data_IF_523235915889
#
_entry.id   IF_523235915889
#
_cell.length_a   1.000
_cell.length_b   1.000
_cell.length_c   1.000
_cell.angle_alpha   90.00
_cell.angle_beta   90.00
_cell.angle_gamma   90.00
#
_symmetry.space_group_name_H-M   'P 1'
#
loop_
_entity.id
_entity.type
_entity.pdbx_description
1 polymer ?
#
# COMPACT_ATOMS: atom_id res chain seq x y z
N UNK A 1 -14.75 -73.07 -13.17
CA UNK A 1 -15.39 -73.40 -11.78
C UNK A 1 -14.18 -73.01 -10.80
N UNK A 2 -14.84 -71.70 -10.08
CA UNK A 2 -14.18 -71.73 -8.99
C UNK A 2 -12.88 -71.33 -8.35
N UNK A 3 -12.06 -70.33 -7.66
CA UNK A 3 -12.46 -69.22 -7.30
C UNK A 3 -11.06 -68.29 -7.53
N UNK A 4 -11.13 -67.53 -7.63
CA UNK A 4 -10.06 -66.51 -6.26
C UNK A 4 -9.68 -64.56 -7.61
N UNK A 5 -10.91 -64.07 -6.58
CA UNK A 5 -10.46 -62.42 -6.31
C UNK A 5 -9.90 -62.16 -5.33
N UNK A 6 -9.34 -62.17 -4.75
CA UNK A 6 -8.93 -61.52 -3.25
C UNK A 6 -9.02 -60.32 -3.85
N UNK A 7 -9.48 -58.96 -2.73
CA UNK A 7 -8.79 -57.46 -2.77
C UNK A 7 -9.00 -56.73 -3.46
N UNK A 8 -9.84 -55.53 -3.59
CA UNK A 8 -9.62 -54.29 -3.72
C UNK A 8 -10.69 -53.22 -3.92
N UNK A 9 -11.05 -52.89 -2.69
CA UNK A 9 -11.64 -51.78 -2.44
C UNK A 9 -11.82 -50.95 -1.12
N UNK A 10 -10.75 -50.61 -1.00
CA UNK A 10 -10.52 -49.85 0.56
C UNK A 10 -9.89 -48.32 0.51
N UNK A 11 -9.63 -48.04 -1.04
CA UNK A 11 -8.75 -46.73 -1.05
C UNK A 11 -9.36 -45.63 -1.61
N UNK A 12 -10.80 -45.74 -1.84
CA UNK A 12 -11.26 -44.26 -2.16
C UNK A 12 -12.14 -43.49 -0.96
N UNK A 13 -12.16 -43.44 0.41
CA UNK A 13 -12.46 -43.12 0.99
C UNK A 13 -11.62 -42.02 2.18
N UNK A 14 -10.56 -41.80 1.29
CA UNK A 14 -9.32 -41.17 2.45
C UNK A 14 -9.18 -39.95 1.96
N UNK A 15 -9.42 -39.79 0.62
CA UNK A 15 -9.24 -37.78 0.07
C UNK A 15 -10.06 -37.03 0.43
N UNK A 16 -11.46 -37.77 0.44
CA UNK A 16 -12.85 -36.33 0.65
C UNK A 16 -12.52 -36.01 2.03
N UNK A 17 -12.19 -37.00 3.18
CA UNK A 17 -12.10 -36.91 4.59
C UNK A 17 -11.28 -35.50 4.39
N UNK A 18 -10.28 -35.60 4.02
CA UNK A 18 -9.01 -34.81 4.55
C UNK A 18 -9.03 -33.60 3.98
N UNK A 19 -9.90 -33.59 2.66
CA UNK A 19 -9.94 -32.42 2.54
C UNK A 19 -10.95 -31.34 2.48
N UNK A 20 -12.04 -31.97 3.28
CA UNK A 20 -12.88 -31.63 4.20
C UNK A 20 -12.41 -31.12 5.69
N UNK A 21 -11.55 -31.91 6.36
CA UNK A 21 -11.13 -31.36 7.61
C UNK A 21 -9.73 -30.16 7.06
N UNK A 22 -9.20 -29.88 5.96
CA UNK A 22 -8.48 -29.17 5.93
C UNK A 22 -9.04 -27.60 5.48
N UNK A 23 -10.25 -27.58 4.75
CA UNK A 23 -11.23 -26.82 4.89
C UNK A 23 -12.24 -25.97 6.26
N UNK A 24 -12.63 -27.00 6.70
CA UNK A 24 -12.74 -26.87 7.85
C UNK A 24 -11.47 -26.19 8.89
N UNK A 25 -10.48 -26.50 9.15
CA UNK A 25 -9.60 -25.59 9.95
C UNK A 25 -9.07 -24.57 8.95
N UNK A 26 -9.18 -24.42 7.77
CA UNK A 26 -8.94 -23.05 7.40
C UNK A 26 -9.90 -21.73 7.33
N UNK A 27 -11.25 -22.51 7.84
CA UNK A 27 -12.69 -21.70 7.97
C UNK A 27 -12.29 -21.27 8.99
N UNK A 28 -12.09 -22.38 10.70
CA UNK A 28 -12.02 -21.72 11.62
C UNK A 28 -10.95 -20.78 11.86
N UNK A 29 -9.83 -20.85 11.05
CA UNK A 29 -8.47 -20.40 11.25
C UNK A 29 -8.73 -18.60 10.94
N UNK A 30 -9.62 -18.72 9.68
CA UNK A 30 -10.32 -17.15 8.92
C UNK A 30 -11.36 -16.58 10.06
N UNK A 31 -12.24 -17.45 10.80
CA UNK A 31 -12.79 -16.67 11.78
C UNK A 31 -12.15 -16.04 12.84
N UNK A 32 -11.48 -17.52 13.67
CA UNK A 32 -11.01 -16.73 14.78
C UNK A 32 -9.84 -15.62 14.37
N UNK A 33 -9.24 -15.29 13.64
CA UNK A 33 -8.92 -13.80 12.79
C UNK A 33 -9.55 -12.73 12.40
N UNK A 34 -10.89 -13.24 11.68
CA UNK A 34 -12.01 -11.92 11.77
C UNK A 34 -11.85 -11.64 13.42
N UNK A 35 -12.54 -12.80 14.77
CA UNK A 35 -12.79 -12.57 15.90
C UNK A 35 -11.91 -11.35 16.64
N UNK A 36 -10.40 -12.11 16.21
CA UNK A 36 -9.44 -11.48 16.50
C UNK A 36 -9.40 -9.82 16.17
N UNK A 37 -9.62 -9.75 14.85
CA UNK A 37 -9.44 -8.32 14.36
C UNK A 37 -10.38 -7.63 14.87
N UNK A 38 -11.67 -8.23 15.16
CA UNK A 38 -13.07 -7.13 15.41
C UNK A 38 -12.45 -6.58 17.33
N UNK A 39 -12.28 -7.47 17.60
CA UNK A 39 -11.38 -7.47 18.92
C UNK A 39 -10.64 -6.12 19.26
N UNK A 40 -9.51 -6.32 18.50
CA UNK A 40 -8.64 -5.55 18.35
C UNK A 40 -9.05 -3.89 17.59
N UNK A 41 -10.29 -3.56 16.99
CA UNK A 41 -10.83 -2.69 16.23
C UNK A 41 -11.94 -2.08 17.48
N UNK A 42 -12.25 -2.58 18.04
CA UNK A 42 -13.20 -2.44 19.25
C UNK A 42 -12.01 -1.41 20.03
N UNK A 43 -10.99 -2.03 20.31
CA UNK A 43 -10.18 -1.71 21.82
C UNK A 43 -9.43 -0.12 20.99
N UNK A 44 -8.94 -0.31 19.63
CA UNK A 44 -8.65 1.12 18.89
C UNK A 44 -9.55 1.93 18.76
N UNK A 45 -10.78 1.67 18.99
CA UNK A 45 -11.75 2.59 18.51
C UNK A 45 -12.12 3.60 19.77
N UNK A 46 -11.69 2.47 20.98
CA UNK A 46 -12.37 3.25 22.46
C UNK A 46 -10.98 4.10 23.17
N UNK A 47 -10.14 3.62 22.46
CA UNK A 47 -8.52 4.24 23.08
C UNK A 47 -8.10 5.17 22.24
N UNK A 48 -8.14 5.54 21.15
CA UNK A 48 -7.62 6.29 20.36
C UNK A 48 -9.17 7.51 19.94
N UNK A 49 -8.95 8.96 20.54
CA UNK A 49 -10.12 9.35 20.12
C UNK A 49 -9.95 9.82 18.46
N UNK A 50 -11.11 9.22 17.46
CA UNK A 50 -11.56 10.13 16.37
C UNK A 50 -10.68 8.40 15.28
N UNK A 51 -10.24 7.58 16.08
CA UNK A 51 -10.04 6.58 15.23
C UNK A 51 -10.70 6.37 14.76
N UNK A 52 -11.73 6.24 14.09
CA UNK A 52 -12.75 6.15 12.93
C UNK A 52 -12.45 7.32 11.35
N UNK A 53 -11.81 7.97 12.35
CA UNK A 53 -11.06 8.81 11.14
C UNK A 53 -9.81 8.70 10.26
N UNK A 54 -8.82 7.83 11.23
CA UNK A 54 -8.16 6.94 10.86
C UNK A 54 -8.76 5.76 9.87
N UNK A 55 -9.20 5.06 10.51
CA UNK A 55 -9.82 3.74 10.00
C UNK A 55 -10.28 4.02 8.43
N UNK A 56 -11.19 5.07 7.52
CA UNK A 56 -11.69 5.50 6.99
C UNK A 56 -10.62 5.65 5.49
N UNK A 57 -10.03 4.41 4.58
CA UNK A 57 -9.09 4.18 3.98
C UNK A 57 -9.59 5.51 2.88
N UNK A 58 -10.63 5.81 2.65
CA UNK A 58 -11.16 7.07 1.92
C UNK A 58 -10.33 8.41 1.62
N UNK A 59 -10.21 8.52 3.57
CA UNK A 59 -9.53 9.97 4.69
C UNK A 59 -7.94 9.77 4.50
N UNK A 60 -7.76 8.28 4.83
CA UNK A 60 -6.08 8.14 4.56
C UNK A 60 -5.50 8.14 3.02
N UNK A 61 -6.58 8.24 1.94
CA UNK A 61 -6.01 8.66 0.75
C UNK A 61 -5.26 10.18 0.90
N UNK A 62 -4.06 9.94 1.44
CA UNK A 62 -3.19 11.10 1.41
C UNK A 62 -3.61 12.08 0.61
N UNK A 63 -4.47 13.72 1.03
CA UNK A 63 -4.71 14.72 0.52
C UNK A 63 -2.94 14.97 0.49
N UNK A 64 -2.49 14.61 -0.52
CA UNK A 64 -1.31 15.35 -0.48
C UNK A 64 0.04 15.25 -2.03
N UNK A 65 -0.80 15.78 -2.57
CA UNK A 65 0.13 16.57 -3.93
C UNK A 65 -0.50 18.04 -3.47
N UNK A 66 0.48 18.34 -2.43
CA UNK A 66 -0.07 19.51 -1.73
C UNK A 66 0.46 20.97 -2.81
N UNK A 67 0.54 20.92 -4.17
CA UNK A 67 1.15 21.57 -5.33
C UNK A 67 0.09 21.66 -6.15
N UNK A 68 -0.90 22.36 -6.08
CA UNK A 68 -2.00 22.24 -7.68
C UNK A 68 -1.02 22.35 -8.18
N UNK A 69 -1.46 22.32 -9.46
CA UNK A 69 -0.71 22.30 -10.92
C UNK A 69 0.50 21.95 -10.71
N UNK A 70 0.92 19.96 -10.90
CA UNK A 70 2.03 19.70 -10.83
C UNK A 70 2.29 18.57 -12.07
N UNK A 71 2.95 18.36 -12.81
CA UNK A 71 2.91 17.31 -13.72
C UNK A 71 3.96 16.43 -14.07
N UNK A 72 5.06 16.52 -13.49
CA UNK A 72 6.39 16.46 -12.86
C UNK A 72 6.90 16.53 -11.33
N UNK A 73 7.34 15.31 -10.79
CA UNK A 73 8.05 15.84 -9.52
C UNK A 73 9.57 15.02 -9.69
N UNK A 74 10.20 15.66 -9.40
CA UNK A 74 12.34 15.34 -9.38
C UNK A 74 12.41 15.52 -7.62
N UNK A 75 12.23 13.66 -7.53
CA UNK A 75 13.04 13.89 -5.86
C UNK A 75 14.24 13.39 -5.87
N UNK A 76 15.25 14.63 -5.02
CA UNK A 76 16.99 14.11 -5.03
C UNK A 76 17.05 13.04 -3.99
N UNK A 77 17.87 12.32 -3.79
CA UNK A 77 18.25 11.62 -2.94
C UNK A 77 18.46 12.15 -1.34
N UNK A 78 18.42 11.56 -0.26
CA UNK A 78 19.01 12.52 1.16
C UNK A 78 20.17 13.04 0.92
N UNK A 79 20.55 14.34 1.29
CA UNK A 79 21.89 14.48 1.71
C UNK A 79 22.56 15.22 -0.04
N UNK A 80 21.76 15.27 -0.34
CA UNK A 80 21.92 15.90 -2.22
C UNK A 80 22.51 17.05 -1.79
N UNK A 81 23.74 17.65 -2.28
CA UNK A 81 24.62 18.72 -2.49
C UNK A 81 23.93 19.97 -2.41
N UNK A 82 24.12 21.01 -2.06
CA UNK A 82 22.85 22.22 -2.62
C UNK A 82 23.80 22.80 -3.75
N UNK A 83 24.81 22.83 -4.07
CA UNK A 83 25.35 23.53 -5.49
C UNK A 83 24.99 22.55 -6.03
N UNK A 84 24.51 21.17 -6.65
CA UNK A 84 23.81 20.64 -7.70
C UNK A 84 22.65 20.58 -7.60
N UNK A 85 21.86 20.97 -6.37
CA UNK A 85 20.25 21.50 -6.35
C UNK A 85 19.77 22.89 -7.40
N UNK A 86 21.17 23.96 -6.72
CA UNK A 86 21.12 25.12 -7.04
C UNK A 86 21.76 24.94 -9.14
N UNK A 87 22.40 24.06 -8.91
CA UNK A 87 23.09 24.21 -10.34
C UNK A 87 21.89 24.21 -11.17
N UNK A 88 20.91 22.90 -11.15
CA UNK A 88 20.15 22.53 -11.58
C UNK A 88 18.84 23.39 -12.09
N UNK A 89 17.90 23.75 -10.80
CA UNK A 89 17.51 24.61 -10.68
C UNK A 89 17.06 26.14 -11.59
N UNK A 90 19.05 26.38 -11.45
CA UNK A 90 19.08 27.90 -12.40
C UNK A 90 18.88 27.23 -13.72
N UNK A 91 19.26 26.17 -14.00
CA UNK A 91 18.63 26.03 -15.53
C UNK A 91 17.46 25.41 -16.30
N UNK A 92 16.36 25.38 -14.63
CA UNK A 92 15.47 25.13 -14.88
C UNK A 92 14.43 26.27 -15.55
N UNK A 93 15.00 27.36 -13.93
CA UNK A 93 14.31 28.51 -14.56
C UNK A 93 14.64 29.24 -15.60
N UNK A 94 15.73 28.79 -16.36
CA UNK A 94 16.01 29.23 -17.89
C UNK A 94 14.99 29.16 -18.93
N UNK A 95 13.99 27.85 -18.15
CA UNK A 95 13.07 27.39 -19.77
C UNK A 95 12.36 28.33 -19.34
N UNK A 96 11.89 28.75 -20.74
CA UNK A 96 10.28 29.92 -20.51
C UNK A 96 9.17 29.04 -20.53
N UNK A 97 8.02 29.69 -19.60
CA UNK A 97 6.70 28.87 -19.69
C UNK A 97 7.07 27.73 -18.82
N UNK A 98 8.65 27.11 -18.08
CA UNK A 98 8.31 26.21 -17.05
C UNK A 98 8.43 27.10 -15.60
N UNK A 99 7.00 26.62 -14.85
CA UNK A 99 7.23 26.92 -13.44
C UNK A 99 7.97 25.88 -12.34
N UNK A 100 8.74 26.18 -11.30
CA UNK A 100 8.92 25.41 -10.62
C UNK A 100 9.38 25.47 -9.35
N UNK A 101 8.70 24.85 -8.21
CA UNK A 101 8.36 24.68 -7.02
C UNK A 101 9.28 23.99 -5.83
N UNK A 102 10.36 24.59 -5.35
CA UNK A 102 11.59 23.80 -3.85
C UNK A 102 10.49 22.99 -3.14
N UNK A 103 10.53 22.32 -2.66
CA UNK A 103 10.38 21.68 -1.19
C UNK A 103 10.84 20.66 -0.66
N UNK A 104 11.26 20.66 0.46
CA UNK A 104 11.95 20.02 1.32
C UNK A 104 10.93 18.79 2.46
N UNK A 105 11.35 17.65 1.67
CA UNK A 105 10.50 16.60 2.71
C UNK A 105 11.48 16.16 3.94
N UNK A 106 10.89 17.12 5.28
CA UNK A 106 11.22 16.55 6.27
C UNK A 106 11.25 15.09 6.90
N UNK A 107 10.64 14.54 6.49
CA UNK A 107 10.33 12.71 7.36
C UNK A 107 11.21 12.12 6.37
N UNK A 108 11.74 12.21 5.28
CA UNK A 108 13.06 11.68 4.33
C UNK A 108 14.44 12.82 4.21
N UNK A 109 14.34 13.84 4.63
CA UNK A 109 15.42 14.83 4.21
C UNK A 109 15.70 14.63 2.41
N UNK A 110 15.23 14.92 1.88
CA UNK A 110 14.63 14.95 0.54
C UNK A 110 14.51 16.11 0.34
N UNK A 111 15.29 16.52 -0.60
CA UNK A 111 14.43 17.58 -1.56
C UNK A 111 13.84 17.38 -3.09
N UNK A 112 12.64 17.86 -3.21
CA UNK A 112 12.45 17.83 -4.37
C UNK A 112 11.57 18.78 -5.29
N UNK A 113 11.56 18.80 -6.62
CA UNK A 113 11.52 19.86 -7.83
C UNK A 113 9.75 19.34 -8.03
N UNK A 114 8.63 20.48 -7.96
CA UNK A 114 7.51 20.24 -8.52
C UNK A 114 7.00 21.15 -9.69
N UNK A 115 7.38 20.46 -11.17
CA UNK A 115 7.26 21.20 -12.22
C UNK A 115 6.17 21.25 -12.63
N UNK A 116 5.52 22.59 -13.70
CA UNK A 116 4.21 22.64 -14.41
C UNK A 116 5.14 23.73 -15.42
N UNK A 117 3.84 23.35 -16.36
CA UNK A 117 4.15 24.23 -18.28
C UNK A 117 2.72 24.63 -18.56
N UNK A 118 2.57 25.89 -17.53
CA UNK A 118 0.87 26.39 -18.00
C UNK A 118 0.63 26.92 -19.09
N UNK A 119 0.10 26.27 -20.02
CA UNK A 119 -0.40 27.12 -21.48
C UNK A 119 -0.93 28.32 -21.34
N UNK A 120 -0.21 29.17 -22.02
CA UNK A 120 -0.75 30.47 -22.17
C UNK A 120 -1.64 30.63 -23.82
N UNK A 121 -3.14 30.16 -23.19
CA UNK A 121 -3.71 30.17 -24.17
C UNK A 121 -4.02 31.68 -24.95
#
# INVERSE_FOLDING_TARGET
MLEGVSEMASQETSSEEKENDTNLRRRKFVECAQETFEQATDLIKRKIPCARHFLAPKRLWLKRISTPNCDVVIVFPPNTEDSVLLWLLSKLRQSPGLTVHVRHHASTQCSAFYLTAPFSV
#
